data_IF_131599338923
#
_entry.id   IF_131599338923
#
_cell.length_a   1.000
_cell.length_b   1.000
_cell.length_c   1.000
_cell.angle_alpha   90.00
_cell.angle_beta   90.00
_cell.angle_gamma   90.00
#
_symmetry.space_group_name_H-M   'P 1'
#
loop_
_entity.id
_entity.type
_entity.pdbx_description
1 polymer ?
#
# COMPACT_ATOMS: atom_id res chain seq x y z
N UNK A 1 9.74 -11.54 -12.81
CA UNK A 1 8.51 -11.57 -12.36
C UNK A 1 7.46 -10.63 -12.97
N UNK A 2 6.38 -11.41 -12.67
CA UNK A 2 5.43 -10.19 -13.49
C UNK A 2 4.39 -9.92 -12.21
N UNK A 3 4.56 -8.76 -11.82
CA UNK A 3 3.88 -8.15 -10.52
C UNK A 3 2.77 -7.90 -10.86
N UNK A 4 1.71 -7.95 -10.09
CA UNK A 4 0.40 -7.20 -9.84
C UNK A 4 -0.17 -7.06 -8.19
N UNK A 5 0.42 -5.65 -7.96
CA UNK A 5 0.05 -5.29 -6.42
C UNK A 5 -1.22 -4.65 -6.50
N UNK A 6 -1.23 -3.89 -5.18
CA UNK A 6 -2.23 -2.56 -5.45
C UNK A 6 -1.75 -1.25 -5.63
N UNK A 7 -0.12 -1.16 -5.26
CA UNK A 7 0.28 0.18 -5.93
C UNK A 7 1.17 -0.33 -7.24
N UNK A 8 1.49 -1.59 -7.48
CA UNK A 8 2.01 -1.69 -8.91
C UNK A 8 1.73 -2.77 -9.44
N UNK A 9 0.79 -2.26 -10.79
CA UNK A 9 -0.09 -3.33 -11.78
C UNK A 9 0.98 -3.13 -12.97
N UNK A 10 1.75 -4.37 -13.23
CA UNK A 10 2.52 -4.77 -14.58
C UNK A 10 1.96 -5.78 -15.23
N UNK A 11 0.77 -6.43 -14.88
CA UNK A 11 0.25 -7.40 -15.47
C UNK A 11 0.00 -6.88 -17.35
N UNK A 12 -1.16 -6.39 -17.10
CA UNK A 12 -1.44 -6.19 -18.53
C UNK A 12 0.02 -5.40 -19.78
N UNK A 13 0.89 -4.94 -18.74
CA UNK A 13 2.07 -4.39 -19.68
C UNK A 13 3.00 -5.27 -20.04
N UNK A 14 3.06 -6.52 -19.02
CA UNK A 14 3.99 -7.67 -19.74
C UNK A 14 3.20 -8.79 -20.18
N UNK A 15 2.21 -9.17 -19.50
CA UNK A 15 1.31 -10.41 -20.41
C UNK A 15 1.73 -10.73 -21.64
N UNK A 16 1.64 -9.84 -22.66
CA UNK A 16 1.47 -9.81 -24.11
C UNK A 16 2.78 -10.30 -24.80
N UNK A 17 3.75 -10.17 -23.68
CA UNK A 17 5.41 -10.99 -23.61
C UNK A 17 5.62 -12.63 -23.54
N UNK A 18 4.31 -12.88 -22.69
CA UNK A 18 4.73 -14.22 -22.61
C UNK A 18 4.53 -14.83 -23.47
N UNK A 19 4.80 -16.20 -24.07
CA UNK A 19 5.10 -17.26 -24.64
C UNK A 19 5.39 -18.60 -24.46
N UNK A 20 5.08 -19.68 -25.50
CA UNK A 20 5.30 -21.12 -25.18
C UNK A 20 7.24 -21.24 -24.35
N UNK A 21 7.71 -20.40 -25.29
CA UNK A 21 9.39 -20.53 -25.67
C UNK A 21 9.65 -20.05 -23.95
N UNK A 22 9.43 -18.71 -24.04
CA UNK A 22 9.58 -18.03 -22.88
C UNK A 22 9.15 -18.02 -21.18
N UNK A 23 7.99 -18.96 -20.93
CA UNK A 23 7.15 -19.35 -19.80
C UNK A 23 7.94 -19.78 -18.97
N UNK A 24 9.34 -20.64 -19.19
CA UNK A 24 9.95 -21.41 -18.06
C UNK A 24 10.89 -20.19 -17.28
N UNK A 25 10.55 -18.70 -17.77
CA UNK A 25 11.51 -17.86 -17.36
C UNK A 25 10.52 -16.92 -16.42
N UNK A 26 9.45 -17.36 -16.61
CA UNK A 26 7.88 -16.07 -16.21
C UNK A 26 7.81 -16.68 -14.92
N UNK A 27 7.09 -15.73 -14.30
CA UNK A 27 6.65 -16.40 -13.12
C UNK A 27 5.80 -14.80 -12.68
N UNK A 28 4.81 -15.33 -11.80
CA UNK A 28 3.50 -14.57 -11.04
C UNK A 28 4.03 -14.10 -9.62
N UNK A 29 3.79 -12.76 -9.46
CA UNK A 29 3.63 -12.36 -8.06
C UNK A 29 2.65 -11.09 -7.72
N UNK A 30 2.29 -11.02 -6.57
CA UNK A 30 1.42 -10.19 -6.18
C UNK A 30 2.26 -8.84 -5.31
N UNK A 31 3.25 -9.02 -5.24
CA UNK A 31 3.90 -8.05 -4.27
C UNK A 31 2.99 -7.86 -2.79
N UNK A 32 2.48 -6.56 -2.72
CA UNK A 32 1.83 -5.86 -1.69
C UNK A 32 0.35 -5.65 -2.35
N UNK A 33 -0.68 -6.34 -2.06
CA UNK A 33 -1.87 -6.48 -2.53
C UNK A 33 -2.64 -6.51 -0.67
N UNK A 34 -3.52 -5.75 -0.77
CA UNK A 34 -4.17 -5.01 0.58
C UNK A 34 -5.50 -6.38 0.55
N UNK A 35 -6.04 -6.72 1.84
CA UNK A 35 -6.96 -7.41 1.95
C UNK A 35 -8.58 -7.42 0.98
N UNK A 36 -8.79 -6.04 1.02
CA UNK A 36 -10.00 -5.66 0.02
C UNK A 36 -9.78 -5.96 -1.34
N UNK A 37 -8.77 -5.93 -1.86
CA UNK A 37 -8.35 -6.42 -3.46
C UNK A 37 -8.25 -8.05 -3.29
N UNK A 38 -7.69 -8.51 -1.95
CA UNK A 38 -7.74 -10.21 -2.29
C UNK A 38 -9.45 -10.76 -2.14
N UNK A 39 -9.47 -9.86 -1.39
CA UNK A 39 -11.27 -10.39 -1.14
C UNK A 39 -12.21 -9.93 -2.66
N UNK A 40 -11.70 -9.12 -3.52
CA UNK A 40 -12.90 -8.68 -4.57
C UNK A 40 -12.38 -9.49 -5.98
N UNK A 41 -11.13 -9.45 -5.85
CA UNK A 41 -10.85 -10.09 -7.04
C UNK A 41 -9.98 -11.25 -7.16
N UNK A 42 -9.43 -11.87 -5.53
CA UNK A 42 -8.68 -12.64 -5.76
C UNK A 42 -7.02 -12.63 -5.75
N UNK A 43 -5.86 -13.57 -5.30
CA UNK A 43 -4.61 -13.69 -5.52
C UNK A 43 -3.89 -13.94 -6.78
N UNK A 44 -3.11 -14.93 -6.54
CA UNK A 44 -2.64 -15.43 -7.43
C UNK A 44 -3.49 -16.15 -8.95
N UNK A 45 -4.45 -16.59 -8.49
CA UNK A 45 -5.93 -17.05 -9.31
C UNK A 45 -6.33 -16.18 -10.04
N UNK A 46 -6.34 -14.51 -9.69
CA UNK A 46 -7.06 -13.58 -10.38
C UNK A 46 -5.92 -13.27 -10.80
N UNK A 47 -4.73 -13.07 -11.52
CA UNK A 47 -3.50 -12.98 -12.61
C UNK A 47 -4.12 -14.19 -13.65
N UNK A 48 -4.04 -15.47 -13.24
CA UNK A 48 -3.92 -16.39 -14.06
C UNK A 48 -5.24 -16.03 -15.01
N UNK A 49 -6.29 -15.97 -14.16
CA UNK A 49 -7.58 -15.68 -15.01
C UNK A 49 -7.67 -14.35 -15.84
N UNK A 50 -7.00 -13.44 -15.65
CA UNK A 50 -6.13 -12.33 -16.36
C UNK A 50 -5.69 -12.60 -17.58
N UNK A 51 -4.65 -13.46 -17.30
CA UNK A 51 -3.85 -14.27 -18.12
C UNK A 51 -4.95 -15.12 -19.40
N UNK A 52 -5.63 -15.41 -18.68
CA UNK A 52 -6.42 -16.42 -20.06
C UNK A 52 -7.66 -15.66 -20.68
N UNK A 53 -8.27 -14.90 -19.82
CA UNK A 53 -9.37 -14.72 -20.33
C UNK A 53 -9.20 -12.92 -21.01
N UNK A 54 -8.30 -12.17 -20.70
CA UNK A 54 -8.34 -10.96 -20.92
C UNK A 54 -6.96 -11.00 -22.09
N UNK A 55 -6.22 -11.97 -21.84
CA UNK A 55 -4.51 -11.60 -22.47
C UNK A 55 -4.56 -12.58 -23.11
N UNK A 56 -5.91 -13.91 -23.44
CA UNK A 56 -5.66 -14.94 -24.42
C UNK A 56 -4.18 -15.87 -24.49
N UNK A 57 -3.60 -16.15 -23.14
CA UNK A 57 -2.41 -16.69 -22.99
C UNK A 57 -3.42 -18.13 -22.69
N UNK A 58 -2.72 -18.78 -23.57
CA UNK A 58 -2.61 -20.70 -23.62
C UNK A 58 -2.92 -21.50 -21.96
N UNK A 59 -3.97 -22.05 -21.69
CA UNK A 59 -4.20 -22.54 -20.42
C UNK A 59 -2.24 -22.76 -20.00
N UNK A 60 -1.75 -23.99 -20.59
CA UNK A 60 -1.29 -24.66 -20.18
C UNK A 60 0.15 -23.50 -19.54
N UNK A 61 0.34 -22.34 -20.40
CA UNK A 61 1.16 -21.37 -20.15
C UNK A 61 0.96 -20.53 -19.37
N UNK A 62 -0.08 -20.24 -19.26
CA UNK A 62 -0.64 -19.19 -17.51
C UNK A 62 -0.64 -20.02 -16.35
N UNK A 63 -0.82 -21.74 -16.31
CA UNK A 63 -0.56 -22.51 -15.22
C UNK A 63 0.89 -22.67 -14.99
N UNK A 64 1.86 -22.62 -16.08
CA UNK A 64 3.31 -23.10 -15.97
C UNK A 64 3.63 -21.72 -15.15
N UNK A 65 3.35 -20.61 -15.69
CA UNK A 65 4.50 -19.53 -14.81
C UNK A 65 3.74 -19.36 -13.88
N UNK A 66 2.47 -19.68 -13.24
CA UNK A 66 2.09 -19.45 -12.22
C UNK A 66 2.56 -21.03 -10.85
N UNK A 67 2.99 -21.97 -11.76
CA UNK A 67 3.37 -23.06 -10.56
C UNK A 67 5.00 -23.28 -10.84
N UNK A 68 5.16 -24.26 -12.64
CA UNK A 68 6.68 -25.04 -12.06
C UNK A 68 7.51 -23.60 -12.83
N UNK A 69 7.30 -22.72 -13.46
CA UNK A 69 8.44 -21.95 -13.75
C UNK A 69 8.63 -21.61 -12.21
N UNK A 70 8.04 -21.09 -11.39
CA UNK A 70 7.80 -20.22 -9.89
C UNK A 70 9.03 -21.32 -9.20
N UNK A 71 8.47 -22.54 -9.19
CA UNK A 71 9.46 -23.86 -8.07
C UNK A 71 10.64 -23.83 -8.50
N UNK A 72 11.38 -23.53 -10.16
CA UNK A 72 12.17 -23.94 -10.82
C UNK A 72 13.00 -22.76 -10.33
N UNK A 73 13.01 -21.37 -10.78
CA UNK A 73 12.94 -19.99 -10.29
C UNK A 73 13.98 -20.49 -8.76
N UNK A 74 13.16 -21.13 -8.21
CA UNK A 74 13.13 -20.88 -6.14
C UNK A 74 14.37 -22.24 -5.90
N UNK A 75 14.50 -22.80 -6.80
CA UNK A 75 15.08 -24.52 -6.88
C UNK A 75 14.27 -25.50 -6.11
N UNK A 76 12.89 -25.33 -6.18
CA UNK A 76 11.76 -25.82 -5.06
C UNK A 76 11.61 -27.40 -5.85
N UNK A 77 12.39 -27.98 -6.56
CA UNK A 77 12.10 -29.16 -7.82
C UNK A 77 11.14 -29.96 -7.22
N UNK A 78 10.79 -30.01 -6.26
CA UNK A 78 9.71 -30.72 -5.41
C UNK A 78 8.73 -30.36 -5.90
N UNK A 79 8.12 -29.55 -5.99
CA UNK A 79 7.31 -28.45 -6.34
C UNK A 79 6.43 -28.13 -7.64
N UNK A 80 5.35 -27.49 -8.06
CA UNK A 80 4.90 -26.87 -8.97
C UNK A 80 4.87 -27.92 -10.33
N UNK A 81 4.62 -29.01 -9.71
CA UNK A 81 4.42 -29.87 -10.96
C UNK A 81 3.43 -30.94 -10.76
N UNK A 82 2.47 -31.58 -11.26
CA UNK A 82 1.59 -33.24 -10.83
C UNK A 82 2.69 -33.72 -11.90
N UNK A 83 3.39 -34.82 -11.16
CA UNK A 83 4.43 -35.85 -11.65
C UNK A 83 4.53 -36.85 -10.30
N UNK A 84 5.17 -38.26 -10.95
CA UNK A 84 5.08 -38.70 -9.71
C UNK A 84 6.52 -38.15 -8.79
N UNK A 85 6.69 -38.79 -7.86
CA UNK A 85 8.14 -37.92 -7.13
C UNK A 85 7.71 -36.04 -7.10
N UNK A 86 7.18 -35.92 -6.92
CA UNK A 86 6.76 -34.34 -6.73
C UNK A 86 5.36 -34.20 -5.26
N UNK A 87 5.79 -33.19 -4.38
CA UNK A 87 4.62 -33.05 -3.52
C UNK A 87 3.15 -32.88 -4.21
N UNK A 88 2.71 -33.46 -3.65
CA UNK A 88 1.03 -33.62 -3.80
C UNK A 88 0.00 -32.25 -3.47
N UNK A 89 0.94 -31.19 -3.79
CA UNK A 89 0.39 -29.46 -3.46
C UNK A 89 -0.46 -29.70 -4.76
N UNK A 90 -2.10 -29.65 -4.71
CA UNK A 90 -2.90 -29.62 -5.94
C UNK A 90 -3.92 -28.88 -5.85
N UNK A 91 -4.69 -28.18 -6.84
CA UNK A 91 -6.03 -27.50 -6.93
C UNK A 91 -6.28 -27.88 -8.12
N UNK A 92 -7.75 -28.78 -7.86
CA UNK A 92 -8.80 -29.05 -8.25
C UNK A 92 -9.53 -27.94 -8.92
N UNK A 93 -9.60 -27.66 -10.45
CA UNK A 93 -10.51 -26.67 -10.89
C UNK A 93 -11.82 -27.57 -11.60
N UNK A 94 -12.96 -26.75 -11.15
CA UNK A 94 -14.47 -27.34 -12.05
C UNK A 94 -13.85 -26.85 -13.11
N UNK A 95 -13.76 -25.02 -13.94
CA UNK A 95 -13.00 -24.78 -14.47
C UNK A 95 -11.94 -24.00 -15.05
N UNK A 96 -11.14 -24.60 -15.76
CA UNK A 96 -9.84 -23.77 -15.65
C UNK A 96 -9.18 -22.73 -16.39
N UNK A 97 -10.65 -22.13 -17.38
CA UNK A 97 -10.19 -21.30 -17.94
C UNK A 97 -10.69 -19.34 -16.98
N UNK A 98 -11.60 -20.27 -16.14
CA UNK A 98 -11.91 -19.24 -15.23
C UNK A 98 -11.84 -19.16 -13.68
N UNK A 99 -10.19 -20.44 -13.68
CA UNK A 99 -9.89 -20.45 -12.56
C UNK A 99 -10.89 -20.51 -11.30
N UNK A 100 -12.23 -21.50 -11.77
CA UNK A 100 -12.66 -21.86 -10.23
C UNK A 100 -11.85 -22.94 -9.02
N UNK A 101 -12.08 -23.29 -8.62
CA UNK A 101 -11.32 -23.75 -7.19
C UNK A 101 -12.64 -24.42 -7.11
N UNK A 102 -12.61 -26.02 -7.37
CA UNK A 102 -13.32 -26.98 -6.93
C UNK A 102 -12.88 -27.60 -4.90
N UNK A 103 -11.58 -27.86 -5.19
CA UNK A 103 -10.70 -28.51 -3.89
C UNK A 103 -9.73 -27.99 -3.70
N UNK A 104 -8.53 -27.58 -3.45
CA UNK A 104 -7.44 -27.74 -2.85
C UNK A 104 -7.11 -28.87 -1.92
N UNK A 105 -5.87 -29.74 -2.29
CA UNK A 105 -4.77 -30.23 -1.63
C UNK A 105 -3.47 -29.81 -0.80
N UNK A 106 -3.30 -30.04 0.33
CA UNK A 106 -1.60 -29.47 0.60
C UNK A 106 -0.85 -31.06 1.15
N UNK A 107 0.17 -31.30 0.34
CA UNK A 107 0.92 -32.51 0.82
C UNK A 107 -0.13 -34.05 0.30
N UNK A 108 -1.01 -33.94 -0.73
CA UNK A 108 -2.04 -34.79 -0.72
C UNK A 108 -3.27 -35.10 0.39
N UNK A 109 -3.15 -33.96 1.57
CA UNK A 109 -4.44 -34.25 2.43
C UNK A 109 -5.51 -32.82 2.04
N UNK A 110 -6.81 -32.98 1.60
CA UNK A 110 -7.60 -32.11 1.27
C UNK A 110 -7.70 -31.49 2.20
N UNK A 111 -8.26 -29.55 1.88
CA UNK A 111 -7.87 -28.93 2.56
C UNK A 111 -9.77 -28.65 2.87
N UNK A 112 -10.55 -28.68 4.08
CA UNK A 112 -12.09 -28.19 4.16
C UNK A 112 -12.29 -26.15 4.48
N UNK A 113 -12.70 -26.01 4.29
CA UNK A 113 -12.90 -24.85 4.32
C UNK A 113 -13.37 -24.08 5.44
N UNK A 114 -14.59 -25.24 5.72
CA UNK A 114 -15.57 -24.72 6.74
C UNK A 114 -14.61 -25.29 8.51
N UNK A 115 -13.73 -26.37 8.02
CA UNK A 115 -12.65 -26.83 9.61
C UNK A 115 -11.72 -25.88 9.36
N UNK A 116 -10.87 -24.88 8.21
CA UNK A 116 -10.37 -23.56 8.51
C UNK A 116 -11.11 -22.36 8.99
N UNK A 117 -12.43 -22.28 8.90
CA UNK A 117 -13.32 -21.70 9.62
C UNK A 117 -13.18 -21.75 10.96
N UNK A 118 -13.34 -22.54 11.04
CA UNK A 118 -14.09 -23.43 12.49
C UNK A 118 -12.76 -23.08 13.58
N UNK A 119 -11.94 -23.62 12.99
CA UNK A 119 -10.19 -23.26 13.82
C UNK A 119 -9.42 -22.16 13.37
N UNK A 120 -10.08 -21.04 13.11
CA UNK A 120 -9.71 -19.67 12.93
C UNK A 120 -9.46 -19.15 14.32
N UNK A 121 -10.20 -19.23 15.05
CA UNK A 121 -9.45 -18.17 16.71
C UNK A 121 -9.17 -19.23 17.09
N UNK A 122 -8.62 -20.54 17.43
CA UNK A 122 -7.59 -21.32 17.55
C UNK A 122 -6.28 -21.38 17.14
N UNK A 123 -6.29 -21.05 15.59
CA UNK A 123 -5.08 -20.44 15.21
C UNK A 123 -4.13 -19.60 15.49
N UNK A 124 -5.44 -19.01 15.52
CA UNK A 124 -5.40 -17.16 16.16
C UNK A 124 -4.37 -16.98 17.43
N UNK A 125 -4.93 -17.93 18.42
CA UNK A 125 -4.79 -18.15 20.19
C UNK A 125 -3.16 -18.63 19.88
N UNK A 126 -3.06 -20.09 18.93
CA UNK A 126 -2.20 -20.40 18.54
C UNK A 126 -0.75 -19.76 18.03
N UNK A 127 -0.65 -18.83 17.18
CA UNK A 127 0.05 -17.89 16.40
C UNK A 127 0.37 -16.51 17.39
N UNK A 128 -0.22 -16.87 19.13
CA UNK A 128 0.36 -15.61 19.54
C UNK A 128 0.73 -13.81 18.60
N UNK A 129 -0.25 -13.59 18.30
CA UNK A 129 0.31 -12.22 17.80
C UNK A 129 1.14 -11.59 18.77
N UNK A 130 1.93 -10.50 17.93
CA UNK A 130 2.53 -9.33 19.47
C UNK A 130 1.69 -8.12 19.40
N UNK A 131 0.82 -8.43 20.38
CA UNK A 131 0.09 -7.96 20.68
C UNK A 131 1.01 -7.16 21.66
N UNK A 132 1.16 -5.54 21.00
CA UNK A 132 1.64 -4.47 21.73
C UNK A 132 1.40 -2.76 21.41
N UNK A 133 1.18 -1.44 21.45
CA UNK A 133 1.15 -0.90 20.82
C UNK A 133 2.60 -0.38 20.63
N UNK A 134 3.08 0.11 19.40
CA UNK A 134 4.50 0.07 18.79
C UNK A 134 4.42 1.84 18.65
N UNK A 135 3.39 2.72 18.46
CA UNK A 135 3.24 3.52 18.44
C UNK A 135 3.65 5.03 20.12
N UNK A 136 4.91 4.71 19.68
CA UNK A 136 5.83 5.36 20.40
C UNK A 136 6.17 7.26 20.40
N UNK A 137 4.55 7.00 20.42
CA UNK A 137 4.66 9.23 19.76
C UNK A 137 3.49 9.81 21.29
N UNK A 138 3.59 11.06 21.59
CA UNK A 138 2.65 11.78 22.04
C UNK A 138 1.77 12.06 21.10
N UNK A 139 1.03 12.55 21.68
CA UNK A 139 -0.06 13.02 20.64
C UNK A 139 0.43 14.70 20.37
N UNK A 140 0.20 15.43 19.30
CA UNK A 140 0.33 16.43 18.36
C UNK A 140 -0.35 17.43 18.39
N UNK A 141 -0.53 18.70 17.88
CA UNK A 141 -1.09 20.18 17.73
C UNK A 141 -1.02 20.71 16.27
N UNK A 142 -1.81 21.51 15.88
CA UNK A 142 -1.67 22.26 15.09
C UNK A 142 -0.43 22.97 14.80
N UNK A 143 0.02 23.13 15.71
CA UNK A 143 1.25 24.38 15.63
C UNK A 143 2.26 23.07 15.79
N UNK A 144 2.12 21.77 15.91
CA UNK A 144 3.35 21.16 15.38
C UNK A 144 3.67 20.77 13.89
N UNK A 145 2.92 21.67 12.85
CA UNK A 145 2.59 21.20 11.93
C UNK A 145 2.87 22.91 10.77
N UNK A 146 3.43 23.67 12.14
CA UNK A 146 3.63 25.01 11.06
C UNK A 146 4.82 25.36 10.20
N UNK A 147 4.24 24.77 8.67
CA UNK A 147 5.09 25.90 7.85
C UNK A 147 5.26 27.26 7.64
N UNK A 148 6.12 27.84 7.52
CA UNK A 148 6.35 29.20 7.29
C UNK A 148 6.63 29.66 5.85
N UNK A 149 5.85 30.66 5.11
CA UNK A 149 6.12 30.58 3.37
C UNK A 149 6.21 32.19 3.13
N UNK A 150 7.36 32.40 2.57
CA UNK A 150 7.78 33.90 2.41
C UNK A 150 7.11 34.33 0.80
N UNK A 151 6.16 35.43 0.88
CA UNK A 151 5.65 35.38 -0.49
C UNK A 151 6.74 35.60 -2.06
N UNK A 152 6.35 35.78 -2.57
CA UNK A 152 7.97 35.34 -3.81
C UNK A 152 9.04 34.83 -3.57
N UNK A 153 8.95 33.44 -2.95
CA UNK A 153 9.73 32.29 -2.84
C UNK A 153 8.75 31.14 -3.40
N UNK A 154 9.77 30.14 -3.89
CA UNK A 154 9.59 29.09 -4.43
C UNK A 154 10.05 27.99 -3.69
N UNK A 155 9.16 27.05 -3.22
CA UNK A 155 9.22 25.77 -2.81
C UNK A 155 8.78 24.55 -3.48
N UNK A 156 9.86 23.75 -3.14
CA UNK A 156 9.37 21.87 -3.69
C UNK A 156 8.42 21.43 -3.07
N UNK A 157 7.97 20.85 -4.23
CA UNK A 157 6.57 19.97 -4.13
C UNK A 157 6.70 18.91 -4.67
N UNK A 158 6.33 17.76 -3.43
CA UNK A 158 6.12 16.19 -3.92
C UNK A 158 5.40 15.99 -5.18
N UNK A 159 5.33 15.63 -6.12
CA UNK A 159 4.50 15.56 -7.12
C UNK A 159 3.70 14.09 -7.45
N UNK A 160 2.38 13.98 -7.05
CA UNK A 160 2.19 12.58 -7.19
C UNK A 160 1.33 11.94 -8.65
N UNK A 161 2.16 11.23 -9.35
CA UNK A 161 1.62 10.41 -10.61
C UNK A 161 0.54 9.14 -10.02
N UNK A 162 -0.68 9.47 -10.86
CA UNK A 162 -1.62 8.51 -10.16
C UNK A 162 -1.26 7.22 -10.68
N UNK A 163 -0.95 6.24 -9.78
CA UNK A 163 -0.77 4.67 -9.80
C UNK A 163 0.71 4.30 -10.52
N UNK A 164 1.82 5.25 -10.23
CA UNK A 164 3.00 4.73 -10.06
C UNK A 164 3.50 5.10 -8.65
N UNK A 165 4.79 4.34 -8.82
CA UNK A 165 5.13 4.28 -7.22
C UNK A 165 6.95 5.49 -7.05
N UNK A 166 6.94 6.24 -8.56
CA UNK A 166 7.51 7.13 -8.96
C UNK A 166 7.05 8.48 -8.22
N UNK A 167 7.77 9.24 -8.13
CA UNK A 167 7.29 10.73 -7.95
C UNK A 167 7.97 11.33 -8.90
N UNK A 168 7.66 13.15 -9.00
CA UNK A 168 8.12 14.14 -9.79
C UNK A 168 8.63 15.05 -8.71
N UNK A 169 9.69 16.40 -9.08
CA UNK A 169 9.63 17.23 -7.88
C UNK A 169 9.50 18.35 -8.69
N UNK A 170 8.21 19.26 -8.55
CA UNK A 170 8.30 20.35 -8.67
C UNK A 170 8.36 21.20 -8.19
N UNK A 171 8.10 23.13 -8.36
CA UNK A 171 8.42 23.66 -7.71
C UNK A 171 6.96 24.98 -7.74
N UNK A 172 6.05 25.35 -6.75
CA UNK A 172 5.24 26.64 -6.78
C UNK A 172 6.06 27.31 -5.67
N UNK A 173 5.14 28.54 -6.48
CA UNK A 173 5.62 30.09 -5.97
C UNK A 173 4.22 30.24 -4.73
N UNK A 174 5.37 30.63 -3.61
CA UNK A 174 4.19 31.51 -2.82
C UNK A 174 3.74 33.06 -2.69
N UNK A 175 2.33 33.07 -2.73
CA UNK A 175 2.08 34.37 -2.72
C UNK A 175 1.10 34.93 -1.47
N UNK A 176 0.84 36.28 -1.58
CA UNK A 176 0.19 36.14 -0.16
C UNK A 176 -1.74 35.58 -0.19
N UNK A 177 -1.52 35.08 -1.23
CA UNK A 177 -3.09 34.28 -1.55
C UNK A 177 -2.79 32.60 -1.15
N UNK A 178 -1.57 32.63 -1.08
CA UNK A 178 -1.30 30.99 -1.35
C UNK A 178 -0.47 30.79 -2.19
N UNK A 179 0.48 29.13 -2.18
CA UNK A 179 0.54 28.69 -3.48
C UNK A 179 0.10 28.72 -5.04
N UNK A 180 0.43 28.82 -6.12
CA UNK A 180 -0.05 29.68 -7.41
C UNK A 180 -0.52 28.57 -7.74
N UNK A 181 -0.32 27.22 -7.70
CA UNK A 181 -1.22 25.91 -7.20
C UNK A 181 -1.89 25.78 -6.25
N UNK A 182 -3.03 24.99 -7.12
CA UNK A 182 -4.37 25.14 -6.51
C UNK A 182 -4.62 23.22 -5.73
N UNK A 183 -3.46 22.31 -5.81
CA UNK A 183 -3.73 21.01 -5.47
C UNK A 183 -2.79 20.99 -4.51
N UNK A 184 -2.02 22.08 -3.94
CA UNK A 184 -0.80 21.80 -3.01
C UNK A 184 -1.57 21.64 -1.54
N UNK A 185 -1.30 20.72 -1.20
CA UNK A 185 -1.57 19.82 0.36
C UNK A 185 -0.29 19.96 0.58
N UNK A 186 -0.51 20.01 2.34
CA UNK A 186 0.73 19.92 3.12
C UNK A 186 0.80 18.05 3.36
N UNK A 187 1.92 17.83 3.97
CA UNK A 187 2.48 16.55 3.80
C UNK A 187 3.17 16.36 5.27
N UNK A 188 3.25 15.62 6.31
CA UNK A 188 3.92 15.36 7.19
C UNK A 188 4.55 13.95 7.60
N UNK A 189 5.86 13.50 8.04
CA UNK A 189 6.20 12.44 8.68
C UNK A 189 6.86 12.50 9.90
N UNK A 190 6.05 11.74 10.94
CA UNK A 190 6.43 11.98 12.32
C UNK A 190 7.06 10.75 12.57
N UNK A 191 8.16 10.85 13.23
CA UNK A 191 8.98 9.36 14.00
C UNK A 191 7.91 9.20 14.83
N UNK A 192 7.68 7.56 15.28
CA UNK A 192 6.65 6.53 15.69
C UNK A 192 7.71 5.87 16.87
N UNK A 193 8.96 5.99 16.93
CA UNK A 193 9.68 4.81 17.65
C UNK A 193 10.12 5.86 18.94
N UNK A 194 9.67 6.72 19.68
CA UNK A 194 10.31 6.93 20.49
C UNK A 194 11.57 8.01 20.70
N UNK A 195 11.85 8.30 19.50
CA UNK A 195 13.07 9.29 19.79
C UNK A 195 12.60 10.58 19.64
N UNK A 196 11.34 11.14 19.75
CA UNK A 196 10.99 12.95 20.28
C UNK A 196 11.08 13.49 19.50
N UNK A 197 11.17 13.13 17.98
CA UNK A 197 11.90 14.43 16.71
C UNK A 197 10.15 15.36 16.62
N UNK A 198 10.71 16.46 16.09
CA UNK A 198 9.39 17.31 15.65
C UNK A 198 9.39 16.86 14.58
N UNK A 199 7.22 16.62 13.86
CA UNK A 199 7.44 16.79 12.75
C UNK A 199 8.25 16.61 11.54
N UNK A 200 8.41 15.90 10.56
CA UNK A 200 9.08 16.78 8.85
C UNK A 200 8.01 16.63 8.21
N UNK A 201 7.75 17.63 7.76
CA UNK A 201 7.04 18.70 7.34
C UNK A 201 7.21 19.24 5.16
N UNK A 202 6.09 19.00 4.79
CA UNK A 202 6.86 19.44 3.15
C UNK A 202 5.45 19.59 2.39
N UNK A 203 5.38 20.08 0.92
CA UNK A 203 4.40 19.69 0.20
C UNK A 203 4.24 19.03 -0.45
N UNK A 204 2.80 18.43 -1.20
CA UNK A 204 2.40 17.40 -1.59
C UNK A 204 1.21 17.73 -3.16
N UNK A 205 1.86 17.77 -4.44
CA UNK A 205 1.11 18.25 -5.14
C UNK A 205 0.47 16.68 -6.46
N UNK A 206 -0.73 16.77 -6.89
CA UNK A 206 -1.08 15.61 -7.79
C UNK A 206 -2.09 14.95 -6.67
N UNK A 207 -2.02 15.08 -5.97
CA UNK A 207 -2.61 13.73 -4.61
C UNK A 207 -3.92 13.73 -4.64
N UNK A 208 -5.12 14.99 -4.89
CA UNK A 208 -6.44 15.35 -5.59
C UNK A 208 -7.00 15.50 -4.14
N UNK A 209 -6.24 15.97 -3.13
CA UNK A 209 -7.17 16.54 -1.63
C UNK A 209 -7.32 17.56 -1.64
N UNK A 210 -8.99 17.64 -1.42
CA UNK A 210 -9.45 19.14 -1.79
C UNK A 210 -9.66 19.99 0.11
N UNK A 211 -10.20 18.66 0.41
CA UNK A 211 -10.81 19.04 2.43
C UNK A 211 -10.15 17.85 3.05
N UNK A 212 -9.99 18.48 4.25
CA UNK A 212 -9.98 17.59 4.92
C UNK A 212 -7.75 17.00 5.56
N UNK A 213 -8.17 15.46 6.28
CA UNK A 213 -7.21 14.92 6.17
C UNK A 213 -6.78 13.96 6.42
N UNK A 214 -5.40 12.63 5.77
CA UNK A 214 -5.36 11.46 5.69
C UNK A 214 -4.03 11.57 6.27
N UNK A 215 -4.49 10.25 7.39
CA UNK A 215 -2.99 9.41 8.27
C UNK A 215 -3.15 8.38 8.13
N UNK A 216 -1.40 7.86 7.82
CA UNK A 216 -1.43 6.25 8.03
C UNK A 216 -0.05 6.04 8.52
N UNK A 217 -0.23 4.70 9.35
CA UNK A 217 0.89 4.16 9.92
C UNK A 217 1.78 3.25 9.13
N UNK A 218 0.91 2.75 8.34
CA UNK A 218 1.97 1.80 6.97
C UNK A 218 2.61 2.54 6.29
N UNK A 219 3.76 3.07 5.99
CA UNK A 219 4.95 4.23 5.11
C UNK A 219 5.71 3.32 5.09
N UNK A 220 6.18 2.98 3.94
CA UNK A 220 7.20 2.26 3.35
C UNK A 220 8.69 3.14 3.42
N UNK A 221 9.56 2.59 4.10
CA UNK A 221 9.82 1.24 4.84
C UNK A 221 10.31 1.46 6.64
N UNK A 222 10.56 2.80 6.63
CA UNK A 222 10.19 3.77 8.07
C UNK A 222 9.61 2.95 9.34
N UNK A 223 8.46 3.00 8.32
CA UNK A 223 6.90 2.69 8.42
C UNK A 223 6.59 3.99 9.57
N UNK A 224 6.68 5.40 9.77
CA UNK A 224 6.56 6.17 10.66
C UNK A 224 4.89 6.88 10.29
N UNK A 225 4.43 7.59 10.99
CA UNK A 225 3.02 8.03 10.32
C UNK A 225 3.33 9.05 9.62
N UNK A 226 2.92 8.97 8.35
CA UNK A 226 2.71 10.06 7.43
C UNK A 226 1.08 10.28 7.56
N UNK A 227 0.74 11.78 7.19
CA UNK A 227 -0.03 12.81 7.54
C UNK A 227 -0.10 13.28 5.93
N UNK A 228 -1.43 13.59 5.02
CA UNK A 228 -1.38 14.34 4.51
C UNK A 228 -2.30 15.33 4.51
N UNK A 229 -2.85 16.68 4.33
CA UNK A 229 -3.96 17.38 4.60
C UNK A 229 -3.89 19.08 3.85
N UNK A 230 -5.55 19.64 4.31
CA UNK A 230 -5.20 20.64 4.07
C UNK A 230 -5.33 22.13 4.81
N UNK A 231 -5.09 21.68 6.31
CA UNK A 231 -4.77 22.43 7.17
C UNK A 231 -4.24 21.31 8.21
N UNK A 232 -3.58 22.30 9.31
CA UNK A 232 -2.56 21.48 10.21
C UNK A 232 -3.50 20.89 11.22
N UNK A 233 -4.70 21.53 11.84
CA UNK A 233 -6.19 20.94 12.42
C UNK A 233 -6.62 19.62 12.46
N UNK A 234 -6.68 19.86 11.25
CA UNK A 234 -7.20 17.74 10.47
C UNK A 234 -5.95 17.13 10.50
N UNK A 235 -4.87 17.57 10.36
CA UNK A 235 -3.61 16.77 10.25
C UNK A 235 -3.46 16.40 11.75
N UNK A 236 -3.38 17.44 12.45
CA UNK A 236 -2.98 16.89 13.94
C UNK A 236 -4.22 15.76 14.17
N UNK A 237 -5.64 16.04 14.09
CA UNK A 237 -7.06 15.43 14.45
C UNK A 237 -6.24 13.90 13.95
N UNK A 238 -5.97 13.80 12.55
CA UNK A 238 -5.84 12.26 11.59
C UNK A 238 -4.87 11.67 12.88
N UNK A 239 -3.58 12.77 12.98
CA UNK A 239 -2.33 11.85 13.67
C UNK A 239 -2.61 11.05 14.75
N UNK A 240 -3.48 12.07 15.84
CA UNK A 240 -4.04 11.62 17.11
C UNK A 240 -4.55 10.58 17.26
N UNK A 241 -5.64 10.09 15.85
CA UNK A 241 -6.47 9.23 15.81
C UNK A 241 -5.49 7.68 15.89
N UNK A 242 -4.73 7.97 14.92
CA UNK A 242 -3.83 6.70 14.64
C UNK A 242 -2.73 6.33 16.18
N UNK A 243 -2.78 7.60 16.62
CA UNK A 243 -2.01 7.18 17.88
C UNK A 243 -2.72 6.48 18.77
N UNK A 244 -3.86 7.35 19.10
CA UNK A 244 -4.94 6.20 20.01
C UNK A 244 -5.08 5.21 19.63
N UNK A 245 -5.78 4.60 18.41
CA UNK A 245 -5.01 3.11 17.79
C UNK A 245 -4.57 2.10 18.12
N UNK A 246 -3.32 2.54 18.67
CA UNK A 246 -2.20 1.61 18.27
C UNK A 246 -1.45 1.47 16.65
N UNK A 247 -1.79 2.63 15.76
CA UNK A 247 -1.38 2.77 14.72
C UNK A 247 -2.63 2.04 13.58
N UNK A 248 -2.82 2.78 12.55
CA UNK A 248 -3.87 2.03 11.54
C UNK A 248 -4.06 3.45 10.51
N UNK A 249 -5.20 3.59 10.02
CA UNK A 249 -5.23 4.53 8.73
C UNK A 249 -6.18 5.40 9.20
N UNK A 250 -6.75 6.70 9.07
CA UNK A 250 -7.44 7.32 9.19
C UNK A 250 -8.23 8.43 7.98
N UNK A 251 -9.13 8.77 8.42
CA UNK A 251 -9.64 9.61 7.56
C UNK A 251 -10.38 10.77 8.30
N UNK A 252 -9.85 11.69 8.40
CA UNK A 252 -10.49 13.56 8.80
C UNK A 252 -11.61 14.42 7.87
N UNK A 253 -12.57 14.46 7.88
CA UNK A 253 -12.88 15.80 7.26
C UNK A 253 -14.32 16.77 8.13
N UNK A 254 -13.77 18.49 8.10
CA UNK A 254 -14.50 18.82 8.83
C UNK A 254 -14.18 18.83 9.90
N UNK A 255 -13.09 18.85 10.22
CA UNK A 255 -12.45 18.79 12.10
C UNK A 255 -13.29 17.34 12.38
N UNK A 256 -13.74 16.56 12.16
CA UNK A 256 -13.86 15.04 12.83
C UNK A 256 -13.22 14.22 11.62
N UNK A 257 -13.56 13.04 12.35
CA UNK A 257 -12.63 11.69 11.90
C UNK A 257 -14.05 11.03 11.55
N UNK A 258 -13.99 10.62 10.27
CA UNK A 258 -15.04 10.44 9.11
C UNK A 258 -14.79 8.96 9.15
N UNK A 259 -13.58 8.27 9.50
CA UNK A 259 -13.36 6.59 9.35
C UNK A 259 -11.97 6.43 9.49
N UNK A 260 -12.07 5.32 10.15
CA UNK A 260 -10.41 4.86 10.56
C UNK A 260 -10.82 3.42 10.94
N UNK A 261 -8.89 2.56 10.38
CA UNK A 261 -9.42 1.11 10.88
C UNK A 261 -7.75 0.81 11.77
N UNK A 262 -8.21 0.27 12.69
CA UNK A 262 -7.14 0.31 14.03
C UNK A 262 -5.95 -1.01 13.13
N UNK A 263 -5.01 -0.89 13.54
CA UNK A 263 -3.97 -1.59 12.96
C UNK A 263 -3.09 -1.33 13.68
N UNK A 264 -3.51 -3.00 14.90
CA UNK A 264 -2.97 -2.92 16.51
C UNK A 264 -1.63 -3.69 16.41
N UNK A 265 -1.41 -4.61 15.37
CA UNK A 265 0.12 -5.68 15.60
C UNK A 265 1.15 -4.15 14.48
N UNK A 266 2.02 -3.82 15.23
CA UNK A 266 3.20 -2.73 14.67
C UNK A 266 2.59 -1.88 14.12
N UNK A 267 1.41 -1.60 14.59
CA UNK A 267 0.56 -0.43 13.49
C UNK A 267 0.41 -0.89 11.72
N UNK A 268 0.68 -1.59 11.56
CA UNK A 268 0.65 -2.40 9.96
C UNK A 268 -0.17 -3.44 9.80
N UNK A 269 -0.58 -4.47 10.92
CA UNK A 269 -1.67 -5.48 10.58
C UNK A 269 -2.94 -5.60 11.57
N UNK A 270 -3.88 -6.34 11.40
CA UNK A 270 -5.16 -6.58 12.50
C UNK A 270 -4.82 -8.19 12.40
N UNK A 271 -5.85 -8.47 13.61
CA UNK A 271 -6.23 -9.51 13.78
C UNK A 271 -7.70 -9.69 13.25
N UNK A 272 -8.29 -9.12 13.23
CA UNK A 272 -9.45 -9.30 12.17
C UNK A 272 -9.74 -9.95 10.61
N UNK A 273 -10.66 -10.50 11.07
CA UNK A 273 -10.58 -11.31 9.66
C UNK A 273 -10.84 -10.71 8.40
N UNK A 274 -10.39 -11.37 7.47
CA UNK A 274 -10.19 -10.64 6.16
C UNK A 274 -11.35 -9.63 5.52
N UNK A 275 -12.82 -10.18 5.77
CA UNK A 275 -13.90 -9.87 5.58
C UNK A 275 -14.40 -8.88 6.68
N UNK A 276 -14.49 -8.78 7.70
CA UNK A 276 -13.90 -7.07 8.15
C UNK A 276 -13.49 -6.16 8.10
N UNK A 277 -11.62 -6.59 7.94
CA UNK A 277 -10.88 -5.73 7.33
C UNK A 277 -11.45 -5.12 5.60
N UNK A 278 -11.88 -5.79 4.98
CA UNK A 278 -12.19 -5.49 3.60
C UNK A 278 -13.84 -4.52 3.91
N UNK A 279 -14.59 -4.72 4.63
CA UNK A 279 -15.69 -3.81 5.08
C UNK A 279 -15.41 -2.88 5.83
N UNK A 280 -14.03 -2.83 6.28
CA UNK A 280 -13.80 -1.33 7.29
C UNK A 280 -13.12 -0.78 5.97
N UNK A 281 -12.05 -1.28 4.83
CA UNK A 281 -11.28 -0.76 4.14
C UNK A 281 -12.36 -0.04 3.02
N UNK A 282 -13.42 -0.48 2.62
CA UNK A 282 -14.92 0.01 2.30
C UNK A 282 -15.24 1.24 2.79
N UNK A 283 -15.17 1.58 3.88
CA UNK A 283 -15.59 2.80 4.46
C UNK A 283 -14.76 4.01 4.49
N UNK A 284 -13.22 3.34 4.57
CA UNK A 284 -12.33 4.05 4.52
C UNK A 284 -12.38 4.87 3.11
N UNK A 285 -12.43 4.18 2.02
CA UNK A 285 -12.31 4.93 0.89
C UNK A 285 -13.47 5.74 0.22
N UNK A 286 -14.52 4.85 0.95
CA UNK A 286 -16.08 5.91 0.45
C UNK A 286 -15.68 7.52 1.68
N UNK A 287 -15.65 7.03 2.38
CA UNK A 287 -14.93 8.64 3.89
C UNK A 287 -13.63 9.25 3.10
N UNK A 288 -12.67 8.85 1.84
CA UNK A 288 -11.88 8.83 1.31
C UNK A 288 -12.28 9.92 -0.05
N UNK A 289 -12.96 9.22 -0.35
CA UNK A 289 -13.73 10.04 -2.22
C UNK A 289 -14.25 11.36 -1.93
N UNK A 290 -14.89 11.70 -0.22
CA UNK A 290 -15.72 12.37 -0.22
C UNK A 290 -14.68 13.93 0.56
N UNK A 291 -13.39 13.56 0.28
CA UNK A 291 -12.34 14.48 0.19
C UNK A 291 -11.77 15.40 -0.61
N UNK A 292 -11.72 14.30 -1.75
CA UNK A 292 -11.39 14.76 -2.97
C UNK A 292 -11.32 13.93 -3.92
N UNK A 293 -10.65 14.31 -5.46
CA UNK A 293 -10.70 13.12 -6.62
C UNK A 293 -9.25 12.04 -6.55
N UNK A 294 -9.01 11.38 -5.56
CA UNK A 294 -7.95 10.67 -4.60
C UNK A 294 -7.45 9.77 -6.04
N UNK A 295 -6.62 9.10 -5.74
CA UNK A 295 -5.88 8.02 -6.20
C UNK A 295 -6.83 6.94 -5.65
N UNK A 296 -7.06 5.77 -6.50
CA UNK A 296 -7.97 4.58 -6.25
C UNK A 296 -7.37 4.05 -4.99
N UNK A 297 -6.23 3.48 -4.48
CA UNK A 297 -5.95 3.30 -3.37
C UNK A 297 -4.98 4.43 -2.32
N UNK A 298 -5.20 5.57 -2.10
CA UNK A 298 -4.91 6.97 -1.83
C UNK A 298 -3.68 6.43 -0.61
N UNK A 299 -4.27 5.61 0.53
CA UNK A 299 -3.24 4.59 1.53
C UNK A 299 -2.43 4.21 1.35
N UNK A 300 -2.10 3.20 0.15
CA UNK A 300 -0.81 2.35 -0.50
C UNK A 300 -0.20 3.96 -1.36
N UNK A 301 -0.76 4.85 -2.20
CA UNK A 301 -0.13 5.82 -2.70
C UNK A 301 0.43 6.69 -1.94
N UNK A 302 -0.17 6.87 -0.27
CA UNK A 302 0.56 7.56 0.08
C UNK A 302 1.71 6.95 1.12
N UNK A 303 2.32 5.57 1.48
CA UNK A 303 3.08 4.47 1.91
C UNK A 303 4.47 4.53 0.83
N UNK A 304 4.26 5.14 -0.40
CA UNK A 304 5.68 5.60 -0.89
C UNK A 304 5.97 6.92 -1.17
N UNK A 305 5.88 7.77 -0.39
CA UNK A 305 5.74 8.87 0.08
C UNK A 305 6.69 9.14 0.63
N UNK A 306 7.28 8.33 1.78
CA UNK A 306 7.99 8.05 2.55
C UNK A 306 8.99 7.37 2.30
N UNK A 307 9.39 6.68 1.40
CA UNK A 307 10.19 5.87 0.58
C UNK A 307 11.82 6.47 0.45
N UNK A 308 12.41 6.65 0.92
CA UNK A 308 13.63 7.64 -0.12
C UNK A 308 14.50 6.70 -1.07
N UNK A 309 14.37 5.05 -1.25
CA UNK A 309 15.56 4.64 -2.48
C UNK A 309 14.56 4.83 -3.48
N UNK A 310 13.36 5.68 -3.94
CA UNK A 310 13.01 5.51 -5.25
C UNK A 310 12.77 7.32 -5.24
N UNK A 311 13.03 7.34 -6.96
CA UNK A 311 13.17 8.72 -7.18
C UNK A 311 12.27 9.62 -7.30
N UNK A 312 11.91 10.84 -7.62
CA UNK A 312 12.76 11.81 -7.14
C UNK A 312 13.01 12.52 -5.51
N UNK A 313 11.51 13.03 -5.27
CA UNK A 313 11.04 13.89 -4.03
C UNK A 313 10.79 13.10 -3.08
N UNK A 314 11.16 13.11 -1.66
CA UNK A 314 10.45 12.20 -0.72
C UNK A 314 10.06 12.57 0.86
N UNK A 315 9.41 12.34 1.76
CA UNK A 315 9.55 13.20 2.88
C UNK A 315 10.11 11.73 3.98
N UNK A 316 10.99 11.77 4.19
CA UNK A 316 11.14 11.01 5.82
C UNK A 316 10.85 11.68 7.31
N UNK A 317 10.87 10.94 8.34
CA UNK A 317 10.75 11.54 9.47
C UNK A 317 12.12 12.44 9.98
N UNK A 318 12.98 12.58 9.06
CA UNK A 318 14.47 13.34 9.19
C UNK A 318 14.25 14.53 8.51
N UNK A 319 13.41 14.95 6.97
CA UNK A 319 13.40 16.04 6.51
C UNK A 319 13.17 15.50 4.98
N UNK A 320 13.14 16.19 4.15
CA UNK A 320 12.68 16.05 2.59
C UNK A 320 13.84 15.77 1.70
N UNK A 321 13.91 14.12 1.34
CA UNK A 321 15.28 13.82 0.55
C UNK A 321 14.93 13.31 -1.05
N UNK A 322 16.31 14.10 -1.69
CA UNK A 322 16.41 13.77 -2.88
C UNK A 322 16.90 12.60 -3.45
N UNK A 323 15.99 11.75 -3.98
CA UNK A 323 16.49 10.24 -4.14
C UNK A 323 17.23 10.28 -5.67
N UNK A 324 17.43 11.37 -6.66
CA UNK A 324 18.45 11.17 -7.40
C UNK A 324 19.83 11.95 -6.71
N UNK A 325 19.54 12.60 -6.09
CA UNK A 325 21.51 13.12 -5.42
C UNK A 325 21.30 12.60 -4.56
N UNK A 326 20.41 11.54 -3.99
CA UNK A 326 20.38 11.01 -2.67
C UNK A 326 20.97 11.53 -1.49
N UNK A 327 20.70 12.61 -1.04
CA UNK A 327 20.57 13.67 0.21
C UNK A 327 19.66 14.08 0.36
N UNK A 328 19.80 15.01 2.04
CA UNK A 328 18.63 15.65 2.10
C UNK A 328 18.91 16.93 1.77
N UNK A 329 17.41 17.54 1.35
CA UNK A 329 17.49 18.99 0.84
C UNK A 329 16.23 20.00 1.31
N UNK A 330 16.48 20.87 0.99
CA UNK A 330 15.41 22.00 1.69
C UNK A 330 14.21 22.53 1.20
N UNK A 331 13.52 22.53 1.89
CA UNK A 331 11.64 22.86 1.12
C UNK A 331 11.86 24.27 0.63
N UNK A 332 12.34 25.66 0.68
CA UNK A 332 12.74 26.13 0.25
C UNK A 332 13.63 26.44 -1.12
N UNK A 333 13.58 26.55 -2.42
CA UNK A 333 14.23 26.11 -3.80
C UNK A 333 15.62 27.46 -3.30
N UNK A 334 16.75 27.34 -2.66
CA UNK A 334 17.42 28.30 -3.00
C UNK A 334 18.52 28.18 -3.93
N UNK A 335 18.54 29.04 -5.35
CA UNK A 335 19.31 29.66 -6.20
C UNK A 335 20.83 28.99 -5.65
#
# INVERSE_FOLDING_TARGET
MIREGSAARNLNALAPLINEFNSPQCMLCTDDRNPWEIAHEGHIDALIRRLIEQHNVPLHVAYRVASWSTARHFGLNHLGLLAPGKQADIVLLSDARKVTVQQVLVKGEPIDAQTLQAEESARLAQSAPPYGNTIARQPVSASDFALQFTPGKRYRVIDVIHNELITHSHSSVYSENGFDRDDVSFIAVLERYGQRLAPACGLLGGFGLNEGALAATVSHDSHNIVVIGRSAEEMALAVNQVIQDGGGLCVVRNGQVQSHLPLPIAGLMSTDTAQSLAEQIDALKAAARECGPLPDEPFIQMAFLSLPVIPALKLTSQGLFDGEKFAFTTLEVTE
#
